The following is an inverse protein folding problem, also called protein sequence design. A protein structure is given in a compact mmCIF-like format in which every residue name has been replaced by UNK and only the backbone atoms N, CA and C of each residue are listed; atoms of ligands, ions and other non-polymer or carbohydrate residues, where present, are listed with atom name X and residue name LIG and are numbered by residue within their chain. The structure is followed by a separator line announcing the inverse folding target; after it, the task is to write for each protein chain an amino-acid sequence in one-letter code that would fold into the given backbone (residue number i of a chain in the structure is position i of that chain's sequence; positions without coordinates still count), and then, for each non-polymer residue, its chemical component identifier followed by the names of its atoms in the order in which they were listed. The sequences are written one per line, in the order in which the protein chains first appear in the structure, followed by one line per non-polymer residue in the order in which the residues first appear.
data_IF_859253080367
#
_entry.id   IF_859253080367
#
_cell.length_a   1.000
_cell.length_b   1.000
_cell.length_c   1.000
_cell.angle_alpha   90.00
_cell.angle_beta   90.00
_cell.angle_gamma   90.00
#
_symmetry.space_group_name_H-M   'P 1'
#
loop_
_entity.id
_entity.type
_entity.pdbx_description
1 polymer ?
#
# COMPACT_ATOMS: atom_id res chain seq x y z
N UNK A 1 25.84 -51.20 9.12
CA UNK A 1 26.80 -51.47 8.21
C UNK A 1 26.53 -51.16 6.76
N UNK A 2 26.32 -50.52 5.32
CA UNK A 2 26.23 -50.86 4.53
C UNK A 2 24.99 -49.38 4.40
N UNK A 3 25.87 -48.18 3.81
CA UNK A 3 25.89 -47.91 2.58
C UNK A 3 24.88 -47.76 1.19
N UNK A 4 24.25 -46.52 1.21
CA UNK A 4 23.87 -46.02 -0.45
C UNK A 4 23.07 -44.80 0.40
N UNK A 5 22.87 -43.89 -1.19
CA UNK A 5 23.67 -43.38 -1.69
C UNK A 5 23.61 -42.25 -2.13
N UNK A 6 24.98 -41.69 -2.52
CA UNK A 6 25.05 -40.05 -3.26
C UNK A 6 24.23 -39.97 -4.66
N UNK A 7 23.55 -39.04 -4.96
CA UNK A 7 23.46 -38.84 -6.67
C UNK A 7 23.32 -37.38 -6.82
N UNK A 8 24.40 -36.86 -6.30
CA UNK A 8 24.79 -34.77 -6.59
C UNK A 8 24.04 -34.81 -8.31
N UNK A 9 23.43 -33.92 -8.47
CA UNK A 9 23.21 -33.81 -10.04
C UNK A 9 23.73 -32.29 -10.59
N UNK A 10 25.06 -32.48 -10.93
CA UNK A 10 25.70 -31.53 -11.34
C UNK A 10 24.82 -30.66 -12.57
N UNK A 11 24.70 -29.57 -12.80
CA UNK A 11 23.96 -29.10 -13.79
C UNK A 11 25.37 -28.39 -14.26
N UNK A 12 25.64 -28.32 -15.54
CA UNK A 12 26.64 -27.62 -16.22
C UNK A 12 26.01 -26.59 -16.97
N UNK A 13 26.99 -25.49 -16.64
CA UNK A 13 26.43 -24.11 -17.26
C UNK A 13 27.24 -23.93 -18.74
N UNK A 14 26.72 -24.23 -19.89
CA UNK A 14 27.26 -23.52 -21.19
C UNK A 14 26.82 -22.09 -21.71
N UNK A 15 28.03 -21.51 -21.61
CA UNK A 15 28.34 -20.31 -21.89
C UNK A 15 28.36 -20.01 -23.73
N UNK A 16 27.25 -19.98 -24.64
CA UNK A 16 27.17 -19.96 -25.66
C UNK A 16 26.96 -18.45 -26.31
N UNK A 17 27.75 -17.67 -26.44
CA UNK A 17 28.17 -16.40 -26.99
C UNK A 17 28.33 -16.39 -28.50
N UNK A 18 27.30 -15.63 -29.18
CA UNK A 18 27.84 -15.20 -30.27
C UNK A 18 27.25 -13.80 -31.03
N UNK A 19 28.27 -13.00 -31.20
CA UNK A 19 27.97 -11.63 -32.28
C UNK A 19 28.11 -12.52 -33.66
N UNK A 20 27.34 -12.22 -34.29
CA UNK A 20 27.61 -12.28 -35.86
C UNK A 20 26.32 -11.43 -36.91
N UNK A 21 26.84 -10.39 -37.38
CA UNK A 21 26.16 -9.07 -38.56
C UNK A 21 25.96 -9.57 -39.38
N UNK A 22 24.93 -9.18 -40.61
CA UNK A 22 24.38 -9.17 -41.67
C UNK A 22 24.75 -10.38 -42.81
N UNK A 23 23.33 -10.97 -43.65
CA UNK A 23 23.33 -10.41 -45.37
C UNK A 23 21.83 -10.51 -45.22
N UNK A 24 20.86 -9.95 -45.76
CA UNK A 24 20.87 -8.99 -46.73
C UNK A 24 20.69 -9.26 -48.17
N UNK A 25 19.00 -9.27 -48.81
CA UNK A 25 19.35 -8.29 -50.31
C UNK A 25 17.65 -8.41 -50.39
N UNK A 26 17.24 -6.94 -51.12
CA UNK A 26 16.52 -6.65 -52.64
C UNK A 26 15.10 -7.33 -52.79
N UNK A 27 14.20 -7.01 -53.62
CA UNK A 27 13.98 -5.42 -53.41
C UNK A 27 12.13 -5.51 -54.33
N UNK A 28 11.98 -4.24 -54.88
CA UNK A 28 11.96 -2.97 -55.55
C UNK A 28 11.14 -1.95 -55.13
N UNK A 29 11.23 -1.09 -55.64
CA UNK A 29 9.81 0.14 -56.16
C UNK A 29 9.96 0.51 -57.57
N UNK A 30 8.65 0.43 -58.59
CA UNK A 30 9.03 2.51 -58.52
C UNK A 30 7.46 2.22 -58.21
N UNK A 31 6.47 3.68 -58.64
CA UNK A 31 6.83 4.81 -59.52
C UNK A 31 6.33 6.12 -59.07
N UNK A 32 6.86 7.79 -59.52
CA UNK A 32 6.31 8.85 -59.43
C UNK A 32 5.15 9.14 -60.10
N UNK A 33 4.80 9.99 -60.04
CA UNK A 33 5.32 11.89 -60.18
C UNK A 33 4.20 12.48 -60.40
N UNK A 34 4.54 14.24 -59.66
CA UNK A 34 4.32 15.55 -60.16
C UNK A 34 2.45 15.79 -60.24
N UNK A 35 1.96 17.16 -59.92
CA UNK A 35 2.34 18.29 -60.03
C UNK A 35 1.22 19.30 -59.85
N UNK A 36 1.40 20.56 -58.96
CA UNK A 36 2.09 21.92 -58.65
C UNK A 36 1.24 22.97 -58.52
N UNK A 37 1.56 24.19 -57.52
CA UNK A 37 1.35 25.39 -57.04
C UNK A 37 -0.03 25.62 -56.40
N UNK A 38 -0.07 26.25 -55.94
CA UNK A 38 0.08 27.92 -55.44
C UNK A 38 0.32 28.65 -53.97
N UNK A 39 0.97 29.89 -54.26
CA UNK A 39 0.46 30.69 -53.28
C UNK A 39 0.60 30.65 -51.37
N UNK A 40 1.23 31.74 -50.67
CA UNK A 40 1.63 32.09 -49.64
C UNK A 40 0.68 33.12 -49.22
N UNK A 41 0.72 34.16 -47.64
CA UNK A 41 1.35 33.74 -46.59
C UNK A 41 1.08 34.01 -45.02
N UNK A 42 1.56 33.70 -44.26
CA UNK A 42 1.99 34.41 -42.88
C UNK A 42 0.83 34.84 -42.03
N UNK A 43 1.13 33.94 -40.61
CA UNK A 43 1.89 34.94 -39.25
C UNK A 43 2.30 33.71 -38.21
N UNK A 44 3.37 34.17 -37.55
CA UNK A 44 3.61 33.71 -36.37
C UNK A 44 4.03 34.89 -35.32
N UNK A 45 3.48 34.79 -34.38
CA UNK A 45 4.04 34.07 -33.22
C UNK A 45 3.55 33.17 -31.93
N UNK A 46 4.39 32.36 -31.50
CA UNK A 46 5.38 32.08 -30.66
C UNK A 46 5.40 32.95 -29.17
N UNK A 47 6.07 32.68 -27.72
CA UNK A 47 5.07 32.67 -27.02
C UNK A 47 6.33 33.14 -25.62
N UNK A 48 5.10 33.19 -24.54
CA UNK A 48 6.30 33.36 -23.30
C UNK A 48 5.95 35.17 -22.77
N UNK A 49 6.29 35.46 -21.41
CA UNK A 49 5.87 34.74 -20.45
C UNK A 49 5.23 35.66 -19.03
N UNK A 50 4.64 35.45 -18.10
CA UNK A 50 4.00 36.24 -16.86
C UNK A 50 3.44 35.56 -15.92
N UNK A 51 3.96 34.36 -14.60
CA UNK A 51 4.44 34.70 -13.05
C UNK A 51 3.69 35.62 -12.67
N UNK A 52 3.56 34.97 -11.48
CA UNK A 52 2.53 35.81 -10.09
C UNK A 52 1.66 36.02 -10.69
N UNK A 53 0.57 34.92 -9.46
CA UNK A 53 0.13 35.33 -8.25
C UNK A 53 0.12 34.25 -7.08
N UNK A 54 1.10 34.07 -6.79
CA UNK A 54 1.17 33.23 -5.50
C UNK A 54 0.59 33.87 -4.42
N UNK A 55 -0.61 33.68 -4.16
CA UNK A 55 -1.01 33.74 -2.79
C UNK A 55 -1.44 32.53 -1.79
N UNK A 56 0.14 32.29 -0.94
CA UNK A 56 -0.80 30.84 -0.07
C UNK A 56 -0.80 32.06 1.25
N UNK A 57 -2.18 31.85 1.19
CA UNK A 57 -2.68 32.12 2.11
C UNK A 57 -3.21 30.99 3.42
N UNK A 58 -2.53 30.92 4.40
CA UNK A 58 -2.32 29.56 5.32
C UNK A 58 -3.19 30.31 6.20
N UNK A 59 -4.95 30.19 5.89
CA UNK A 59 -5.97 30.40 6.63
C UNK A 59 -5.65 29.07 7.47
N UNK A 60 -5.35 28.72 8.83
CA UNK A 60 -6.34 28.02 9.56
C UNK A 60 -7.42 28.00 9.48
N UNK A 61 -8.17 27.54 9.31
CA UNK A 61 -9.69 27.65 9.11
C UNK A 61 -10.49 26.50 9.43
N UNK A 62 -11.20 26.45 10.55
CA UNK A 62 -12.10 25.63 10.63
C UNK A 62 -12.88 24.40 9.64
N UNK A 63 -13.04 22.85 9.73
CA UNK A 63 -13.52 22.92 8.49
C UNK A 63 -14.85 23.22 8.46
N UNK A 64 -15.28 23.01 6.68
CA UNK A 64 -16.81 23.97 6.68
C UNK A 64 -17.73 22.86 6.49
N UNK A 65 -18.85 23.19 6.23
CA UNK A 65 -20.21 22.39 6.23
C UNK A 65 -19.97 21.37 5.42
N UNK A 66 -19.72 19.78 5.81
CA UNK A 66 -19.07 18.76 5.11
C UNK A 66 -17.77 18.16 4.62
N UNK A 67 -17.26 19.21 5.59
CA UNK A 67 -15.77 18.97 5.81
C UNK A 67 -15.01 18.17 7.14
N UNK A 68 -14.38 17.25 7.33
CA UNK A 68 -13.69 16.87 8.67
C UNK A 68 -12.11 16.84 8.57
N UNK A 69 -11.60 16.88 9.89
CA UNK A 69 -10.31 16.95 10.19
C UNK A 69 -9.92 15.40 10.35
N UNK A 70 -8.60 15.18 9.82
CA UNK A 70 -7.76 13.73 10.08
C UNK A 70 -7.07 13.73 11.09
N UNK A 71 -6.74 14.04 12.09
CA UNK A 71 -5.40 14.05 12.72
C UNK A 71 -4.76 12.47 13.02
N UNK A 72 -3.16 12.59 12.03
CA UNK A 72 -2.00 11.68 12.37
C UNK A 72 -1.56 12.01 13.13
N UNK A 73 -1.64 10.87 13.83
CA UNK A 73 -0.24 11.21 14.81
C UNK A 73 1.20 10.94 15.02
N UNK A 74 1.68 12.09 15.48
CA UNK A 74 3.34 11.74 15.77
C UNK A 74 3.74 10.54 15.89
N UNK A 75 3.30 9.39 16.11
CA UNK A 75 4.41 7.92 16.49
C UNK A 75 4.53 7.19 15.06
N UNK A 76 3.24 7.66 14.42
CA UNK A 76 2.83 7.14 12.62
C UNK A 76 3.90 7.86 11.94
N UNK A 77 5.11 8.56 11.85
CA UNK A 77 5.96 9.97 11.67
C UNK A 77 7.15 9.63 12.17
N UNK A 78 7.65 8.26 12.21
CA UNK A 78 9.30 8.29 12.90
C UNK A 78 10.19 8.42 11.92
N UNK A 79 9.89 8.80 10.72
CA UNK A 79 10.95 9.56 9.74
C UNK A 79 10.94 10.68 9.74
N UNK A 80 9.69 11.25 10.23
CA UNK A 80 9.28 12.68 9.54
C UNK A 80 8.96 13.31 8.62
N UNK A 81 8.47 11.97 7.98
CA UNK A 81 7.61 12.39 6.22
C UNK A 81 7.05 12.51 6.22
N UNK A 82 6.26 13.55 6.69
CA UNK A 82 5.04 14.13 6.50
C UNK A 82 4.31 14.00 4.68
N UNK A 83 5.25 14.25 3.66
CA UNK A 83 4.90 14.13 2.49
C UNK A 83 4.44 12.35 2.36
N UNK A 84 4.69 11.76 2.83
CA UNK A 84 4.92 9.92 2.37
C UNK A 84 3.64 10.28 3.49
N UNK A 85 3.44 10.24 4.56
CA UNK A 85 2.33 10.31 5.78
C UNK A 85 1.23 11.20 4.77
N UNK A 86 0.82 12.02 4.38
CA UNK A 86 -0.43 12.53 3.88
C UNK A 86 -0.67 12.76 2.63
N UNK A 87 0.70 11.69 1.48
CA UNK A 87 0.39 11.55 -0.12
C UNK A 87 -0.96 11.33 -0.15
N UNK A 88 -1.94 10.62 0.83
CA UNK A 88 -2.97 9.58 -0.07
C UNK A 88 -4.07 10.02 0.04
N UNK A 89 -4.32 11.15 1.18
CA UNK A 89 -5.35 12.25 1.82
C UNK A 89 -5.29 13.25 0.52
N UNK A 90 -4.10 14.10 0.23
CA UNK A 90 -3.22 14.48 -0.61
C UNK A 90 -4.20 14.10 -2.33
N UNK A 91 -4.02 13.12 -2.37
CA UNK A 91 -4.74 12.45 -3.51
C UNK A 91 -6.18 12.65 -3.70
N UNK A 92 -6.92 12.13 -2.11
CA UNK A 92 -8.12 11.58 -2.40
C UNK A 92 -8.91 13.61 -2.27
N UNK A 93 -8.08 14.58 -2.11
CA UNK A 93 -8.40 15.73 -2.36
C UNK A 93 -8.65 16.38 -0.81
N UNK A 94 -7.67 16.31 -0.03
CA UNK A 94 -7.62 16.99 1.23
C UNK A 94 -6.80 18.16 0.82
N UNK A 95 -7.43 19.25 1.75
CA UNK A 95 -6.55 20.45 2.16
C UNK A 95 -5.93 20.83 3.53
N UNK A 96 -5.53 22.26 3.82
CA UNK A 96 -4.99 22.63 5.04
C UNK A 96 -4.32 21.83 5.83
N UNK A 97 -3.30 21.02 5.09
CA UNK A 97 -2.55 19.85 6.23
C UNK A 97 -1.42 21.00 6.58
N UNK A 98 -1.49 20.45 7.71
CA UNK A 98 -0.71 21.33 8.80
C UNK A 98 -0.12 20.59 10.08
N UNK A 99 1.22 20.67 10.28
CA UNK A 99 2.15 20.00 11.57
C UNK A 99 1.81 20.75 12.49
N UNK A 100 1.74 19.97 13.36
CA UNK A 100 0.99 20.60 14.92
C UNK A 100 2.59 20.43 15.85
N UNK A 101 2.39 21.40 16.64
CA UNK A 101 3.25 21.54 17.62
C UNK A 101 3.77 20.02 18.62
N UNK A 102 2.78 19.36 18.43
CA UNK A 102 2.93 17.60 19.21
C UNK A 102 3.83 16.91 18.23
N UNK A 103 4.04 17.17 16.85
CA UNK A 103 4.66 16.40 15.95
C UNK A 103 3.33 15.43 14.84
N UNK A 104 2.32 15.59 15.24
CA UNK A 104 0.93 15.13 14.65
C UNK A 104 0.53 16.01 13.22
N UNK A 105 0.09 15.37 12.58
CA UNK A 105 -0.44 16.57 11.07
C UNK A 105 -1.65 16.24 11.27
N UNK A 106 -2.66 17.50 10.90
CA UNK A 106 -4.18 17.58 11.01
C UNK A 106 -4.38 17.74 9.13
N UNK A 107 -4.87 17.04 8.50
CA UNK A 107 -5.41 17.46 7.25
C UNK A 107 -7.06 17.72 6.90
N UNK A 108 -8.13 18.53 6.32
CA UNK A 108 -9.28 18.76 6.08
C UNK A 108 -9.38 18.05 4.98
N UNK A 109 -10.56 17.47 4.93
CA UNK A 109 -11.12 16.42 3.34
C UNK A 109 -12.73 16.65 3.93
N UNK A 110 -13.70 16.57 2.86
CA UNK A 110 -14.92 16.30 2.36
C UNK A 110 -14.84 14.85 3.25
N UNK A 111 -16.33 14.98 3.56
CA UNK A 111 -16.76 13.69 4.31
C UNK A 111 -16.76 12.27 2.52
N UNK A 112 -17.09 12.90 1.79
CA UNK A 112 -17.77 12.02 0.60
C UNK A 112 -16.35 11.47 0.41
N UNK A 113 -14.91 12.06 0.33
CA UNK A 113 -13.48 11.55 -0.20
C UNK A 113 -13.67 10.66 1.45
N UNK A 114 -13.51 10.78 2.46
CA UNK A 114 -13.05 10.57 3.40
C UNK A 114 -13.97 8.85 3.42
N UNK A 115 -15.11 8.85 2.93
CA UNK A 115 -16.00 7.58 2.78
C UNK A 115 -15.53 6.64 1.59
N UNK A 116 -14.77 7.28 0.79
CA UNK A 116 -14.20 6.59 -0.24
C UNK A 116 -13.18 6.21 -0.19
N UNK A 117 -12.49 6.87 0.77
CA UNK A 117 -11.23 5.62 1.36
C UNK A 117 -11.45 4.76 2.46
N UNK A 118 -12.40 5.34 2.86
CA UNK A 118 -12.40 4.12 3.94
C UNK A 118 -13.18 3.28 3.75
N UNK A 119 -13.65 2.89 1.96
CA UNK A 119 -14.41 2.15 1.35
C UNK A 119 -13.30 1.43 0.43
N UNK A 120 -12.40 2.46 0.19
CA UNK A 120 -10.85 1.26 -0.77
C UNK A 120 -10.10 0.54 0.68
N UNK A 121 -9.76 1.28 1.54
CA UNK A 121 -9.50 0.41 3.07
C UNK A 121 -9.67 -0.72 3.21
N UNK A 122 -11.40 -0.91 3.44
CA UNK A 122 -12.33 -1.77 3.82
C UNK A 122 -11.90 -3.25 2.78
N UNK A 123 -11.81 -2.29 1.27
CA UNK A 123 -12.10 -3.62 0.42
C UNK A 123 -10.49 -4.23 0.34
N UNK A 124 -9.62 -3.60 0.32
CA UNK A 124 -8.28 -3.97 0.67
C UNK A 124 -8.09 -5.12 2.10
N UNK A 125 -8.87 -4.43 3.32
CA UNK A 125 -8.44 -5.44 4.14
C UNK A 125 -9.37 -6.77 3.69
N UNK A 126 -10.50 -6.49 3.06
CA UNK A 126 -11.10 -7.61 2.57
C UNK A 126 -10.64 -8.65 1.75
N UNK A 127 -9.65 -7.75 0.85
CA UNK A 127 -8.77 -8.82 -0.03
C UNK A 127 -7.63 -9.67 0.48
N UNK A 128 -7.30 -8.91 1.58
CA UNK A 128 -6.13 -9.60 2.36
C UNK A 128 -6.59 -10.82 3.08
N UNK A 129 -7.81 -10.25 3.59
CA UNK A 129 -8.39 -11.83 4.36
C UNK A 129 -8.70 -12.76 3.46
N UNK A 130 -9.34 -12.52 2.25
CA UNK A 130 -9.76 -13.38 1.16
C UNK A 130 -8.40 -14.12 0.63
N UNK A 131 -7.75 -13.07 0.95
CA UNK A 131 -5.85 -14.14 0.36
C UNK A 131 -5.40 -14.79 1.04
N UNK A 132 -5.58 -14.59 2.89
CA UNK A 132 -5.19 -15.41 3.52
C UNK A 132 -5.97 -16.67 3.49
N UNK A 133 -7.33 -16.68 3.40
CA UNK A 133 -8.11 -18.25 3.36
C UNK A 133 -8.13 -18.71 2.12
N UNK A 134 -7.75 -17.93 0.96
CA UNK A 134 -7.90 -18.80 -0.78
C UNK A 134 -6.11 -19.30 -0.84
N UNK A 135 -5.83 -19.32 0.50
CA UNK A 135 -4.41 -19.94 0.26
C UNK A 135 -4.55 -21.20 -0.67
N UNK A 136 -3.20 -21.88 -1.41
CA UNK A 136 -3.24 -23.17 -2.23
C UNK A 136 -2.77 -24.28 -1.28
N UNK A 137 -3.09 -24.26 -0.42
CA UNK A 137 -3.03 -25.72 1.13
C UNK A 137 -1.36 -25.23 1.80
N UNK A 138 -0.91 -23.96 1.51
CA UNK A 138 0.56 -23.52 1.96
C UNK A 138 0.38 -22.49 3.25
N UNK A 139 -0.91 -21.83 3.22
CA UNK A 139 -1.05 -20.83 4.55
C UNK A 139 -1.29 -21.55 5.85
N UNK A 140 -0.66 -21.55 6.84
CA UNK A 140 -1.21 -22.41 8.17
C UNK A 140 -2.44 -21.71 8.80
N UNK A 141 -2.99 -20.26 8.07
CA UNK A 141 -4.47 -19.86 8.80
C UNK A 141 -5.24 -20.55 7.68
N UNK A 142 -6.67 -21.08 8.50
CA UNK A 142 -7.74 -21.40 8.60
C UNK A 142 -8.72 -21.13 8.31
N UNK A 143 -9.04 -20.28 9.49
CA UNK A 143 -10.12 -19.38 9.50
C UNK A 143 -9.85 -17.66 9.88
N UNK A 144 -10.23 -16.86 9.53
CA UNK A 144 -10.11 -15.09 10.23
C UNK A 144 -11.20 -14.26 10.39
N UNK A 145 -11.77 -14.44 11.93
CA UNK A 145 -12.91 -13.57 12.03
C UNK A 145 -12.51 -12.26 12.38
N UNK A 146 -13.33 -11.15 12.48
CA UNK A 146 -12.74 -9.90 12.48
C UNK A 146 -14.14 -8.93 12.37
N UNK A 147 -14.22 -7.95 13.03
CA UNK A 147 -15.24 -6.86 13.08
C UNK A 147 -15.17 -6.07 12.01
N UNK A 148 -16.08 -6.59 11.02
CA UNK A 148 -15.98 -5.53 9.73
C UNK A 148 -16.53 -3.64 10.08
N UNK A 149 -16.75 -3.26 11.39
CA UNK A 149 -16.91 -1.99 11.72
C UNK A 149 -16.07 -1.07 11.70
N UNK A 150 -15.31 -2.03 12.52
CA UNK A 150 -14.07 -1.11 13.44
C UNK A 150 -12.41 -1.54 12.86
N UNK A 151 -12.71 -3.06 12.75
CA UNK A 151 -11.29 -3.65 11.70
C UNK A 151 -9.97 -3.76 13.50
N UNK A 152 -10.28 -3.95 14.50
CA UNK A 152 -9.61 -3.55 15.93
C UNK A 152 -9.63 -5.09 16.43
N UNK A 153 -9.60 -5.90 16.28
CA UNK A 153 -10.03 -7.32 16.62
C UNK A 153 -10.11 -8.56 15.84
N UNK A 154 -9.16 -9.46 15.38
CA UNK A 154 -8.98 -10.53 14.81
C UNK A 154 -8.79 -11.80 15.67
N UNK A 155 -9.50 -12.51 14.99
CA UNK A 155 -9.63 -14.39 15.47
C UNK A 155 -9.10 -14.95 14.66
N UNK A 156 -7.80 -15.30 14.61
CA UNK A 156 -7.29 -16.20 13.28
C UNK A 156 -7.43 -17.63 13.49
N UNK A 157 -7.69 -18.52 13.16
CA UNK A 157 -7.57 -19.86 13.41
C UNK A 157 -6.53 -20.40 12.04
N UNK A 158 -5.02 -21.40 13.34
CA UNK A 158 -4.18 -21.64 12.52
C UNK A 158 -4.03 -23.11 12.33
N UNK A 159 -3.09 -23.79 11.63
CA UNK A 159 -2.16 -24.74 12.09
C UNK A 159 -1.09 -24.46 12.76
N UNK A 160 -1.10 -24.68 14.30
CA UNK A 160 -0.28 -24.12 14.66
C UNK A 160 1.20 -24.77 14.44
N UNK A 161 1.34 -25.72 13.80
CA UNK A 161 2.58 -26.23 13.54
C UNK A 161 3.55 -25.79 12.47
N UNK A 162 2.39 -25.61 11.40
CA UNK A 162 2.72 -24.54 10.67
C UNK A 162 2.93 -22.91 10.42
N UNK A 163 2.21 -22.63 11.58
CA UNK A 163 2.36 -21.00 11.57
C UNK A 163 3.81 -21.16 12.54
N UNK A 164 4.04 -21.41 13.55
CA UNK A 164 5.22 -21.57 13.72
C UNK A 164 6.61 -22.06 13.39
N UNK A 165 6.34 -22.28 12.31
CA UNK A 165 7.39 -23.24 11.19
C UNK A 165 8.63 -21.90 10.45
N UNK A 166 9.69 -22.49 10.16
CA UNK A 166 10.52 -21.06 9.73
C UNK A 166 10.41 -20.90 8.38
N UNK A 167 8.95 -21.76 7.42
CA UNK A 167 8.97 -21.45 6.45
C UNK A 167 7.48 -20.60 5.96
N UNK A 168 7.15 -20.30 7.58
CA UNK A 168 5.60 -19.41 7.51
C UNK A 168 6.02 -18.23 7.15
N UNK A 169 4.91 -17.93 6.18
CA UNK A 169 4.69 -16.14 5.54
C UNK A 169 3.59 -15.64 6.15
N UNK A 170 2.61 -16.29 7.00
CA UNK A 170 1.19 -15.64 7.60
C UNK A 170 2.08 -14.50 8.66
N UNK A 171 3.26 -14.56 9.05
CA UNK A 171 3.31 -13.35 9.88
C UNK A 171 3.61 -12.01 9.09
N UNK A 172 3.49 -11.86 8.25
CA UNK A 172 3.63 -10.81 6.73
C UNK A 172 1.92 -10.25 6.96
N UNK A 173 1.66 -11.88 6.88
CA UNK A 173 -0.30 -11.56 6.55
C UNK A 173 -0.65 -10.33 7.62
N UNK A 174 -0.58 -10.84 9.00
CA UNK A 174 -0.67 -10.20 10.20
C UNK A 174 0.00 -9.11 10.24
N UNK A 175 1.22 -8.94 9.56
CA UNK A 175 1.66 -7.28 9.98
C UNK A 175 1.03 -6.28 8.97
N UNK A 176 0.58 -6.90 7.95
CA UNK A 176 0.04 -6.48 6.62
C UNK A 176 -1.50 -5.55 7.09
N UNK A 177 -2.32 -6.76 7.81
CA UNK A 177 -3.53 -6.79 8.12
C UNK A 177 -3.09 -5.49 9.33
N UNK A 178 -2.57 -5.72 10.39
CA UNK A 178 -2.01 -4.63 11.15
C UNK A 178 -1.91 -3.06 10.89
N UNK A 179 -1.11 -2.75 9.87
CA UNK A 179 -0.82 -1.63 8.95
C UNK A 179 -2.23 -1.32 8.79
N UNK A 180 -2.43 -1.74 7.93
CA UNK A 180 -3.68 -1.52 7.15
C UNK A 180 -4.91 -0.91 8.03
N UNK A 181 -5.33 -1.64 9.08
CA UNK A 181 -6.48 -1.43 10.00
C UNK A 181 -5.77 -0.33 10.87
N UNK A 182 -4.56 -0.24 11.26
CA UNK A 182 -4.15 1.24 11.78
C UNK A 182 -4.33 2.26 11.11
N UNK A 183 -4.14 2.35 9.84
CA UNK A 183 -4.50 3.47 8.73
C UNK A 183 -6.02 3.86 8.52
N UNK A 184 -6.73 2.54 8.83
CA UNK A 184 -7.94 2.51 9.06
C UNK A 184 -9.19 3.38 10.29
N UNK A 185 -8.10 3.00 11.15
CA UNK A 185 -8.62 3.62 13.23
C UNK A 185 -8.42 4.97 12.35
N UNK A 186 -7.12 5.09 11.90
CA UNK A 186 -6.71 7.29 11.84
C UNK A 186 -7.78 7.60 10.84
N UNK A 187 -8.00 7.12 9.76
CA UNK A 187 -9.12 7.85 9.03
C UNK A 187 -10.63 7.94 9.20
N UNK A 188 -11.08 6.92 10.24
CA UNK A 188 -11.90 6.73 10.93
C UNK A 188 -11.69 7.88 11.90
N UNK A 189 -10.74 8.69 12.11
CA UNK A 189 -10.55 9.51 13.67
C UNK A 189 -10.74 9.10 15.17
N UNK A 190 -9.84 7.51 14.97
CA UNK A 190 -10.09 7.10 16.47
C UNK A 190 -8.66 7.63 17.29
N UNK A 191 -9.00 8.32 18.43
CA UNK A 191 -7.77 9.01 19.19
C UNK A 191 -6.79 8.15 19.08
N UNK A 192 -5.47 8.18 18.83
CA UNK A 192 -4.48 7.73 19.11
C UNK A 192 -3.99 6.82 20.85
N UNK A 193 -4.50 7.04 21.82
CA UNK A 193 -4.66 7.03 22.85
C UNK A 193 -5.76 5.46 22.55
N UNK A 194 -6.28 5.19 22.22
CA UNK A 194 -7.92 4.20 21.88
C UNK A 194 -7.41 3.56 20.31
N UNK A 195 -7.09 3.98 20.05
CA UNK A 195 -6.29 3.30 18.50
C UNK A 195 -5.24 1.98 19.23
N UNK A 196 -6.13 0.85 18.86
CA UNK A 196 -5.61 -0.38 19.26
C UNK A 196 -6.29 -1.66 18.01
N UNK A 197 -5.04 -2.61 17.71
CA UNK A 197 -5.69 -4.05 17.00
C UNK A 197 -5.12 -5.08 17.96
N UNK A 198 -6.04 -5.86 18.61
CA UNK A 198 -5.83 -7.33 18.96
C UNK A 198 -6.12 -8.28 18.04
N UNK A 199 -5.09 -9.15 17.83
CA UNK A 199 -4.98 -10.34 17.28
C UNK A 199 -4.86 -11.62 17.82
N UNK A 200 -5.99 -12.38 18.07
CA UNK A 200 -5.64 -13.92 18.76
C UNK A 200 -5.69 -14.86 18.21
N UNK A 201 -4.39 -15.77 18.32
CA UNK A 201 -4.77 -16.84 17.18
C UNK A 201 -4.55 -18.26 17.99
N UNK A 202 -5.84 -19.05 17.34
CA UNK A 202 -6.23 -19.38 17.91
C UNK A 202 -5.97 -21.32 17.06
N UNK A 203 -5.64 -22.07 18.32
CA UNK A 203 -4.90 -23.69 17.42
C UNK A 203 -6.18 -24.37 17.15
N UNK A 204 -6.19 -24.35 15.85
CA UNK A 204 -6.97 -25.48 14.86
C UNK A 204 -7.54 -26.89 15.63
N UNK A 205 -6.69 -27.38 16.51
CA UNK A 205 -6.63 -29.01 17.07
C UNK A 205 -7.39 -28.35 18.57
N UNK A 206 -7.22 -27.65 18.71
CA UNK A 206 -7.98 -27.19 20.54
C UNK A 206 -9.20 -26.20 20.31
N UNK A 207 -8.90 -25.36 19.49
CA UNK A 207 -9.81 -24.34 19.90
C UNK A 207 -9.54 -23.23 20.65
N UNK A 208 -8.32 -23.34 21.51
CA UNK A 208 -7.18 -22.39 22.18
C UNK A 208 -7.44 -21.47 22.16
N UNK A 209 -7.16 -20.05 22.18
CA UNK A 209 -5.94 -19.11 22.01
C UNK A 209 -4.67 -19.67 23.14
N UNK A 210 -3.55 -19.57 22.58
CA UNK A 210 -2.34 -19.35 22.50
C UNK A 210 -1.20 -18.44 22.36
N UNK A 211 -1.81 -17.66 21.37
CA UNK A 211 -0.79 -16.35 21.65
C UNK A 211 -2.24 -15.20 21.09
N UNK A 212 -1.90 -14.04 22.06
CA UNK A 212 -2.74 -12.93 21.82
C UNK A 212 -1.96 -11.66 21.77
N UNK A 213 -1.60 -10.93 20.67
CA UNK A 213 -0.51 -9.50 20.59
C UNK A 213 -1.30 -8.33 20.23
N UNK A 214 -1.48 -7.35 20.93
CA UNK A 214 -1.67 -6.10 20.98
C UNK A 214 -1.24 -5.13 20.31
N UNK A 215 -1.23 -4.21 19.24
CA UNK A 215 -0.64 -3.30 18.27
C UNK A 215 -1.27 -1.87 18.42
N UNK A 216 -0.79 -1.03 18.58
CA UNK A 216 0.65 -0.53 18.55
C UNK A 216 1.14 -1.45 20.39
N UNK A 217 1.72 -1.93 20.42
CA UNK A 217 2.74 -2.75 21.59
C UNK A 217 2.70 -1.56 23.03
N UNK A 218 1.74 -1.73 23.80
CA UNK A 218 1.12 -0.94 24.73
C UNK A 218 3.04 -0.49 26.07
N UNK A 219 3.50 0.47 25.55
CA UNK A 219 4.52 0.50 26.16
C UNK A 219 4.71 0.77 27.40
N UNK A 220 5.42 -0.51 28.17
CA UNK A 220 5.63 -0.76 29.39
C UNK A 220 5.67 0.10 30.01
N UNK A 221 5.10 1.31 31.28
CA UNK A 221 5.11 2.52 31.57
C UNK A 221 6.23 2.31 33.06
N UNK A 222 7.49 1.78 32.63
CA UNK A 222 8.39 1.90 33.47
C UNK A 222 8.67 2.90 34.77
#
# INVERSE_FOLDING_TARGET
MKKASILILTVALLLAGCSGNKEEKNAASPSAATSSASASPSAQPSPSPSAEASSSAEASSAPSAGEVSIVFPASLNESGDVEGMTAEVKEAGATNITENGDGSVTATISQENLDKLLQKYHAELSAVIEGAQSGDGSSSIKNLEYDEATFNEYNITVDRAAYESEDSADGLVIFGLAMQSMMYQVYSGVPEADMKITFNLIDESTGEVFETSVLPEAEAVQ
#
